data_IF_609987570935
#
_entry.id   IF_609987570935
#
_cell.length_a   1.000
_cell.length_b   1.000
_cell.length_c   1.000
_cell.angle_alpha   90.00
_cell.angle_beta   90.00
_cell.angle_gamma   90.00
#
_symmetry.space_group_name_H-M   'P 1'
#
loop_
_entity.id
_entity.type
_entity.pdbx_description
1 polymer ?
#
# COMPACT_ATOMS: atom_id res chain seq x y z
N UNK A 1 14.69 -11.45 -4.01
CA UNK A 1 14.42 -10.78 -5.01
C UNK A 1 13.89 -9.36 -5.08
N UNK A 2 12.22 -9.17 -4.80
CA UNK A 2 11.25 -8.64 -5.37
C UNK A 2 11.63 -7.48 -4.94
N UNK A 3 12.57 -7.08 -3.85
CA UNK A 3 12.62 -5.63 -3.17
C UNK A 3 13.48 -5.32 -3.65
N UNK A 4 14.52 -5.76 -3.95
CA UNK A 4 15.51 -5.94 -4.85
C UNK A 4 15.21 -5.30 -6.34
N UNK A 5 14.55 -6.08 -6.72
CA UNK A 5 14.36 -5.72 -8.15
C UNK A 5 13.40 -4.23 -8.15
N UNK A 6 12.43 -3.92 -6.99
CA UNK A 6 11.62 -3.05 -7.20
C UNK A 6 12.50 -1.84 -7.16
N UNK A 7 13.12 -1.93 -5.97
CA UNK A 7 14.23 -0.61 -5.79
C UNK A 7 15.15 -0.26 -7.68
N UNK A 8 15.93 -1.19 -7.47
CA UNK A 8 16.28 -1.30 -9.09
C UNK A 8 15.10 -0.21 -9.75
N UNK A 9 14.26 -1.01 -10.46
CA UNK A 9 13.76 -0.14 -11.16
C UNK A 9 12.87 1.27 -10.91
N UNK A 10 12.75 1.44 -9.73
CA UNK A 10 12.62 2.94 -9.25
C UNK A 10 13.58 3.14 -9.28
N UNK A 11 14.88 3.09 -9.00
CA UNK A 11 15.80 3.88 -8.64
C UNK A 11 16.58 4.38 -10.43
N UNK A 12 16.67 2.99 -11.27
CA UNK A 12 16.61 3.29 -12.49
C UNK A 12 15.40 3.37 -13.05
N UNK A 13 15.08 5.05 -13.26
CA UNK A 13 13.19 5.58 -13.49
C UNK A 13 12.54 4.88 -14.62
N UNK A 14 12.55 3.43 -14.43
CA UNK A 14 11.62 2.85 -15.38
C UNK A 14 10.23 2.77 -15.03
N UNK A 15 9.29 3.68 -14.33
CA UNK A 15 8.67 3.67 -13.23
C UNK A 15 7.00 2.63 -13.87
N UNK A 16 6.50 2.47 -15.58
CA UNK A 16 5.94 1.79 -15.87
C UNK A 16 6.31 0.24 -15.82
N UNK A 17 7.83 0.09 -15.84
CA UNK A 17 8.46 -1.38 -15.22
C UNK A 17 7.86 -1.49 -14.29
N UNK A 18 8.55 -0.90 -13.19
CA UNK A 18 8.42 -0.67 -11.79
C UNK A 18 6.72 -0.79 -11.70
N UNK A 19 5.85 -0.41 -12.33
CA UNK A 19 4.59 -0.70 -11.98
C UNK A 19 3.95 -1.73 -12.26
N UNK A 20 3.90 -2.29 -13.59
CA UNK A 20 3.76 -3.86 -14.08
C UNK A 20 4.08 -4.69 -12.85
N UNK A 21 5.96 -4.70 -12.74
CA UNK A 21 6.42 -5.61 -11.33
C UNK A 21 5.52 -5.82 -10.42
N UNK A 22 5.04 -4.49 -9.74
CA UNK A 22 4.42 -4.83 -8.70
C UNK A 22 2.93 -4.98 -8.84
N UNK A 23 1.88 -4.47 -9.50
CA UNK A 23 1.22 -5.44 -9.64
C UNK A 23 0.96 -6.56 -10.19
N UNK A 24 1.75 -7.21 -10.59
CA UNK A 24 1.87 -8.50 -11.36
C UNK A 24 2.22 -9.75 -9.59
N UNK A 25 2.85 -8.86 -8.86
CA UNK A 25 3.10 -9.91 -7.53
C UNK A 25 2.44 -9.28 -6.59
N UNK A 26 1.17 -8.68 -6.67
CA UNK A 26 0.84 -8.22 -5.42
C UNK A 26 -0.30 -8.81 -4.15
N UNK A 27 0.10 -9.95 -4.37
CA UNK A 27 0.04 -10.34 -3.25
C UNK A 27 1.33 -11.14 -2.36
N UNK A 28 2.69 -10.72 -2.90
CA UNK A 28 3.68 -11.16 -2.35
C UNK A 28 4.15 -10.13 -1.44
N UNK A 29 4.15 -8.90 -1.67
CA UNK A 29 4.57 -7.86 -1.00
C UNK A 29 4.35 -7.57 0.70
N UNK A 30 5.21 -7.74 1.19
CA UNK A 30 5.44 -8.01 2.81
C UNK A 30 4.78 -6.70 3.85
N UNK A 31 5.11 -5.43 2.86
CA UNK A 31 5.43 -3.94 3.15
C UNK A 31 5.85 -3.84 4.80
N UNK A 32 7.48 -4.84 4.83
CA UNK A 32 8.34 -4.84 5.83
C UNK A 32 9.08 -3.44 5.76
N UNK A 33 9.67 -3.66 4.62
CA UNK A 33 11.32 -2.83 4.04
C UNK A 33 10.74 -1.14 3.52
N UNK A 34 9.77 -0.49 4.69
CA UNK A 34 9.85 1.09 4.33
C UNK A 34 10.27 1.68 3.72
N UNK A 35 11.61 1.52 4.03
CA UNK A 35 12.55 2.17 3.01
C UNK A 35 12.24 2.28 1.65
N UNK A 36 12.22 0.80 1.19
CA UNK A 36 11.79 1.12 -0.30
C UNK A 36 10.43 1.08 -0.47
N UNK A 37 9.58 0.96 0.05
CA UNK A 37 7.90 0.77 -0.35
C UNK A 37 7.77 2.05 0.21
N UNK A 38 7.92 3.04 1.00
CA UNK A 38 7.04 4.30 0.51
C UNK A 38 7.85 5.14 -0.08
N UNK A 39 8.93 5.21 -0.52
CA UNK A 39 9.68 6.40 -1.92
C UNK A 39 9.33 5.55 -3.44
N UNK A 40 9.15 4.25 -3.29
CA UNK A 40 8.40 3.51 -4.77
C UNK A 40 7.26 3.86 -5.05
N UNK A 41 6.18 3.99 -3.51
CA UNK A 41 4.37 4.44 -3.74
C UNK A 41 4.97 5.86 -4.33
N UNK A 42 5.38 6.56 -3.15
CA UNK A 42 5.61 7.76 -3.88
C UNK A 42 5.73 8.26 -5.45
N UNK A 43 7.20 7.96 -5.91
CA UNK A 43 7.05 7.88 -7.29
C UNK A 43 6.19 7.07 -8.23
N UNK A 44 5.42 6.28 -7.69
CA UNK A 44 4.36 5.68 -8.63
C UNK A 44 3.50 6.37 -8.60
N UNK A 45 2.67 7.00 -7.41
CA UNK A 45 2.03 8.04 -7.48
C UNK A 45 1.23 8.75 -8.20
N UNK A 46 2.24 9.35 -9.04
CA UNK A 46 1.41 10.38 -10.17
C UNK A 46 1.01 9.63 -11.50
N UNK A 47 1.68 8.63 -12.00
CA UNK A 47 1.32 8.09 -13.49
C UNK A 47 0.89 6.72 -13.03
N UNK A 48 1.05 6.04 -12.12
CA UNK A 48 0.89 4.77 -11.89
C UNK A 48 0.25 4.40 -10.17
N UNK A 49 -1.09 4.91 -10.46
CA UNK A 49 -1.48 5.01 -9.11
C UNK A 49 -2.38 3.98 -8.58
N UNK A 50 -2.85 3.06 -9.13
CA UNK A 50 -2.78 1.24 -8.58
C UNK A 50 -1.63 0.60 -7.83
N UNK A 51 -0.13 0.43 -8.59
CA UNK A 51 0.78 0.48 -8.37
C UNK A 51 1.50 0.96 -6.79
N UNK A 52 1.06 2.39 -6.94
CA UNK A 52 1.47 3.14 -5.25
C UNK A 52 0.39 2.11 -4.30
N UNK A 53 -0.76 2.11 -4.82
CA UNK A 53 -1.89 1.78 -3.71
C UNK A 53 -1.66 0.30 -3.23
N UNK A 54 -1.04 -0.79 -4.15
CA UNK A 54 -0.63 -2.10 -3.79
C UNK A 54 0.65 -2.06 -2.88
N UNK A 55 1.41 -0.77 -3.00
CA UNK A 55 2.55 -1.09 -1.75
C UNK A 55 2.03 0.09 -0.39
N UNK A 56 0.93 0.76 -0.58
CA UNK A 56 0.62 1.16 0.54
C UNK A 56 -0.29 0.43 1.14
N UNK A 57 -0.68 0.09 1.08
CA UNK A 57 -2.03 -1.57 1.44
C UNK A 57 -0.92 -2.77 2.05
N UNK A 58 0.35 -3.19 1.63
CA UNK A 58 1.08 -3.91 1.87
C UNK A 58 1.29 -3.31 3.17
N UNK A 59 2.22 -1.74 3.19
CA UNK A 59 2.52 -1.32 4.21
C UNK A 59 1.41 -1.43 5.83
N UNK A 60 0.07 -1.03 5.22
CA UNK A 60 -0.92 -1.11 6.13
C UNK A 60 -0.78 -2.62 6.79
N UNK A 61 -0.89 -3.50 6.37
CA UNK A 61 -1.44 -4.83 6.45
C UNK A 61 -0.38 -5.69 7.40
N UNK A 62 1.11 -5.02 6.95
CA UNK A 62 2.50 -5.24 8.00
C UNK A 62 2.08 -4.56 9.06
N UNK A 63 1.69 -3.10 9.54
CA UNK A 63 1.47 -2.71 10.63
C UNK A 63 0.12 -2.98 11.57
N UNK A 64 -0.92 -3.18 11.28
CA UNK A 64 -1.54 -3.89 11.78
C UNK A 64 -1.08 -5.38 12.15
N UNK A 65 -0.96 -5.95 11.46
CA UNK A 65 -0.08 -7.52 11.85
C UNK A 65 0.44 -7.12 13.21
N UNK A 66 1.78 -6.68 13.05
CA UNK A 66 2.87 -6.14 13.97
C UNK A 66 1.92 -5.86 15.16
N UNK A 67 1.13 -5.22 15.29
CA UNK A 67 0.25 -5.15 16.24
C UNK A 67 0.67 -4.04 17.20
N UNK A 68 1.49 -3.33 17.03
CA UNK A 68 2.58 -1.93 17.51
C UNK A 68 1.75 -0.88 16.92
N UNK A 69 1.04 -0.25 17.88
CA UNK A 69 0.21 0.87 18.46
C UNK A 69 1.38 2.40 17.74
N UNK A 70 2.33 2.45 18.01
CA UNK A 70 3.20 3.38 17.57
C UNK A 70 3.40 3.81 15.55
N UNK A 71 3.22 2.54 15.34
CA UNK A 71 3.18 2.21 13.44
C UNK A 71 1.54 2.64 13.20
N UNK A 72 0.58 2.60 13.72
CA UNK A 72 -0.65 2.88 13.45
C UNK A 72 -1.07 3.76 12.61
N UNK A 73 -0.17 5.56 13.22
CA UNK A 73 -0.34 6.97 12.65
C UNK A 73 0.28 6.72 10.97
N UNK A 74 1.51 6.31 10.85
CA UNK A 74 1.96 5.95 9.39
C UNK A 74 0.98 5.25 8.79
N UNK A 75 0.44 4.21 9.11
CA UNK A 75 -0.73 3.18 8.25
C UNK A 75 -2.05 4.02 8.29
N UNK A 76 -2.43 4.60 9.56
CA UNK A 76 -3.69 5.69 8.89
C UNK A 76 -3.10 6.23 7.91
N UNK A 77 -2.37 7.41 8.02
CA UNK A 77 -1.88 8.34 6.68
C UNK A 77 -1.42 6.97 5.32
N UNK A 78 -0.82 5.98 4.90
CA UNK A 78 -0.99 5.27 4.23
C UNK A 78 -2.44 5.06 3.84
N UNK A 79 -3.05 4.66 4.46
CA UNK A 79 -4.26 4.55 4.00
C UNK A 79 -4.76 5.29 3.71
N UNK A 80 -5.26 7.22 4.17
CA UNK A 80 -5.49 7.66 3.46
C UNK A 80 -5.09 8.35 1.92
N UNK A 81 -3.59 8.01 1.73
CA UNK A 81 -3.13 8.14 0.40
C UNK A 81 -3.80 7.10 -0.86
N UNK A 82 -4.14 5.67 0.18
CA UNK A 82 -4.56 4.99 -0.68
C UNK A 82 -5.98 5.41 -1.23
N UNK A 83 -6.95 6.36 -0.09
CA UNK A 83 -8.29 7.07 -0.84
C UNK A 83 -8.38 7.97 -1.44
N UNK A 84 -6.99 8.59 -1.74
CA UNK A 84 -6.88 9.90 -2.33
C UNK A 84 -6.86 8.95 -4.14
N UNK A 85 -5.42 8.23 -3.73
CA UNK A 85 -5.10 7.87 -4.98
C UNK A 85 -6.47 6.81 -5.97
N UNK A 86 -7.45 6.22 -5.04
CA UNK A 86 -8.50 5.71 -5.48
C UNK A 86 -9.58 6.15 -6.95
N UNK A 87 -9.41 8.03 -6.62
CA UNK A 87 -9.85 8.75 -7.39
C UNK A 87 -9.08 8.85 -8.79
N UNK A 88 -8.46 8.08 -8.63
CA UNK A 88 -6.90 8.27 -9.81
C UNK A 88 -7.38 6.82 -10.60
N UNK A 89 -8.11 5.52 -10.29
CA UNK A 89 -7.48 4.23 -10.73
C UNK A 89 -8.93 4.14 -11.32
N UNK A 90 -8.81 4.26 -13.08
CA UNK A 90 -10.36 4.00 -13.71
C UNK A 90 -10.25 2.36 -13.66
N UNK A 91 -8.82 1.59 -13.60
CA UNK A 91 -8.86 0.07 -13.84
C UNK A 91 -8.43 -0.57 -12.64
N UNK A 92 -9.00 -1.36 -11.83
CA UNK A 92 -8.46 -2.37 -10.93
C UNK A 92 -7.76 -3.26 -11.13
N UNK A 93 -7.63 -4.03 -12.15
CA UNK A 93 -7.13 -5.03 -12.76
C UNK A 93 -7.50 -6.18 -12.27
N UNK A 94 -8.60 -6.56 -11.57
CA UNK A 94 -9.40 -7.69 -10.87
C UNK A 94 -8.86 -7.25 -9.54
N UNK A 95 -8.44 -6.56 -8.78
CA UNK A 95 -7.51 -6.48 -7.49
C UNK A 95 -8.72 -5.34 -7.01
N UNK A 96 -8.89 -5.39 -6.16
CA UNK A 96 -10.12 -4.81 -4.80
C UNK A 96 -10.04 -3.37 -4.46
N UNK A 97 -11.23 -2.50 -5.02
CA UNK A 97 -10.86 -1.57 -4.61
C UNK A 97 -10.77 -0.69 -3.04
N UNK A 98 -10.86 0.48 -2.81
CA UNK A 98 -11.05 0.81 -1.65
C UNK A 98 -12.07 0.50 -0.44
N UNK A 99 -12.54 0.49 -1.06
CA UNK A 99 -13.79 0.09 0.21
C UNK A 99 -13.89 -1.40 0.44
N UNK A 100 -13.77 -2.52 -0.86
CA UNK A 100 -13.26 -3.82 -0.90
C UNK A 100 -12.13 -4.05 0.06
N UNK A 101 -11.00 -3.33 0.16
CA UNK A 101 -9.77 -3.28 0.80
C UNK A 101 -10.31 -2.57 2.42
N UNK A 102 -10.49 -2.00 2.60
CA UNK A 102 -11.41 -1.61 4.10
C UNK A 102 -11.91 -3.09 4.49
N UNK A 103 -12.95 -3.20 3.84
CA UNK A 103 -13.93 -4.36 4.64
C UNK A 103 -13.17 -5.34 4.75
N UNK A 104 -12.21 -6.11 4.02
CA UNK A 104 -11.10 -6.91 4.44
C UNK A 104 -10.11 -6.81 5.44
N UNK A 105 -9.64 -5.49 5.40
CA UNK A 105 -9.06 -5.02 6.85
C UNK A 105 -9.43 -4.82 7.98
N UNK A 106 -10.70 -4.68 8.00
CA UNK A 106 -11.86 -4.51 9.16
C UNK A 106 -12.34 -5.88 9.59
N UNK A 107 -12.31 -7.06 8.88
CA UNK A 107 -12.42 -8.58 8.68
C UNK A 107 -11.13 -8.87 9.68
N UNK A 108 -10.12 -8.54 9.31
CA UNK A 108 -9.04 -9.54 9.74
C UNK A 108 -8.19 -8.89 10.72
N UNK A 109 -8.09 -7.35 11.18
CA UNK A 109 -7.80 -6.32 12.33
C UNK A 109 -8.91 -5.92 12.80
N UNK A 110 -10.18 -6.01 13.56
CA UNK A 110 -11.62 -5.43 13.86
C UNK A 110 -11.04 -5.23 15.34
N UNK A 111 -9.88 -6.09 15.39
CA UNK A 111 -10.11 -5.72 17.37
C UNK A 111 -9.15 -4.88 17.62
N UNK A 112 -8.50 -4.40 16.52
CA UNK A 112 -7.13 -3.41 16.67
C UNK A 112 -8.27 -1.58 17.04
N UNK A 113 -7.98 -1.76 17.90
CA UNK A 113 -9.20 -0.19 18.42
C UNK A 113 -8.95 0.95 17.97
N UNK A 114 -7.52 0.74 18.35
CA UNK A 114 -6.81 2.19 18.68
C UNK A 114 -6.55 2.44 17.06
N UNK A 115 -5.96 1.49 16.36
CA UNK A 115 -5.94 1.83 14.84
C UNK A 115 -7.39 2.61 14.26
N UNK A 116 -8.51 2.09 14.72
CA UNK A 116 -9.38 2.12 14.23
C UNK A 116 -10.24 3.52 14.37
N UNK A 117 -9.65 3.84 15.95
CA UNK A 117 -10.55 5.66 16.64
C UNK A 117 -9.34 6.30 15.91
N UNK A 118 -7.89 5.63 15.73
CA UNK A 118 -7.40 7.15 14.98
C UNK A 118 -7.40 7.39 13.31
N UNK A 119 -8.34 6.51 12.72
CA UNK A 119 -8.69 6.57 11.32
C UNK A 119 -9.61 7.18 11.11
N UNK A 120 -11.00 7.41 12.21
CA UNK A 120 -12.39 8.13 12.45
C UNK A 120 -11.78 9.57 12.64
N UNK A 121 -10.67 9.93 13.32
CA UNK A 121 -10.01 11.63 13.66
C UNK A 121 -9.46 12.05 12.63
#
# INVERSE_FOLDING_TARGET
MRLLALQFLVAWPALPRAARYVIEHWQEWDGEAFEIYGPAAERLSGEHPLAATLLLRAMVAFALSMGRATRYRYAVQHLRSCEQLAAAIDDWQGIDGHEGFLARLREAYGTKWSFWLLLEE
#
